data_IF_413362962212
#
_entry.id   IF_413362962212
#
_cell.length_a   1.000
_cell.length_b   1.000
_cell.length_c   1.000
_cell.angle_alpha   90.00
_cell.angle_beta   90.00
_cell.angle_gamma   90.00
#
_symmetry.space_group_name_H-M   'P 1'
#
loop_
_entity.id
_entity.type
_entity.pdbx_description
1 polymer ?
#
# COMPACT_ATOMS: atom_id res chain seq x y z
N UNK A 1 24.77 -9.24 15.20
CA UNK A 1 24.58 -8.49 14.29
C UNK A 1 25.58 -7.10 13.77
N UNK A 2 25.99 -7.40 13.18
CA UNK A 2 26.77 -5.79 12.69
C UNK A 2 25.85 -4.66 12.01
N UNK A 3 26.30 -3.19 12.22
CA UNK A 3 25.63 -2.22 11.68
C UNK A 3 25.41 -2.31 9.95
N UNK A 4 26.85 -2.82 9.56
CA UNK A 4 26.62 -3.02 8.03
C UNK A 4 25.97 -3.51 7.45
N UNK A 5 25.32 -5.13 8.32
CA UNK A 5 24.62 -6.05 8.01
C UNK A 5 23.14 -5.60 8.38
N UNK A 6 23.04 -4.73 9.62
CA UNK A 6 21.55 -4.13 9.39
C UNK A 6 21.18 -3.02 8.37
N UNK A 7 22.30 -2.35 8.42
CA UNK A 7 22.17 -1.03 6.91
C UNK A 7 21.86 -1.87 5.92
N UNK A 8 22.52 -3.07 5.28
CA UNK A 8 22.11 -4.07 4.33
C UNK A 8 20.30 -4.61 4.20
N UNK A 9 20.06 -4.84 5.23
CA UNK A 9 18.71 -5.44 5.52
C UNK A 9 17.95 -4.40 5.50
N UNK A 10 18.20 -3.02 5.78
CA UNK A 10 17.26 -1.90 5.78
C UNK A 10 17.09 -1.74 4.08
N UNK A 11 18.45 -1.43 3.39
CA UNK A 11 18.33 -0.97 2.05
C UNK A 11 17.12 -1.82 1.32
N UNK A 12 17.38 -3.49 1.79
CA UNK A 12 16.69 -4.10 0.70
C UNK A 12 14.85 -4.11 1.50
N UNK A 13 14.75 -4.01 2.34
CA UNK A 13 13.46 -3.73 3.29
C UNK A 13 12.92 -2.47 2.51
N UNK A 14 13.67 -1.78 2.29
CA UNK A 14 13.25 -0.07 1.31
C UNK A 14 12.73 -0.29 0.14
N UNK A 15 13.51 -1.09 -0.72
CA UNK A 15 13.64 -1.53 -1.99
C UNK A 15 12.30 -2.51 -1.93
N UNK A 16 11.64 -3.04 -0.95
CA UNK A 16 10.63 -4.36 -1.08
C UNK A 16 9.29 -2.96 -1.14
N UNK A 17 9.13 -2.27 0.19
CA UNK A 17 8.45 -1.43 0.50
C UNK A 17 8.39 -0.63 -0.43
N UNK A 18 9.50 0.00 -1.17
CA UNK A 18 9.13 0.88 -3.02
C UNK A 18 8.37 -0.30 -3.92
N UNK A 19 8.73 -1.50 -3.83
CA UNK A 19 7.59 -2.50 -4.88
C UNK A 19 6.29 -2.07 -4.25
N UNK A 20 6.08 -2.64 -3.41
CA UNK A 20 4.83 -2.55 -1.92
C UNK A 20 3.52 -1.36 -2.50
N UNK A 21 4.64 -0.64 -2.50
CA UNK A 21 4.13 0.92 -2.93
C UNK A 21 3.33 0.89 -4.62
N UNK A 22 4.06 0.64 -5.25
CA UNK A 22 4.32 0.85 -6.80
C UNK A 22 2.81 -0.47 -7.58
N UNK A 23 2.96 -1.65 -6.27
CA UNK A 23 2.11 -2.15 -6.44
C UNK A 23 0.58 -1.99 -6.26
N UNK A 24 0.29 -0.95 -4.98
CA UNK A 24 -0.88 -0.57 -4.39
C UNK A 24 -1.34 0.50 -5.37
N UNK A 25 0.07 1.71 -6.20
CA UNK A 25 -0.99 2.65 -6.89
C UNK A 25 -1.20 1.62 -8.17
N UNK A 26 -0.54 0.49 -8.96
CA UNK A 26 -1.31 0.14 -9.88
C UNK A 26 -2.95 -0.94 -9.47
N UNK A 27 -2.94 -0.98 -7.63
CA UNK A 27 -4.26 -1.44 -7.77
C UNK A 27 -5.30 -0.39 -7.65
N UNK A 28 -4.71 0.92 -7.52
CA UNK A 28 -5.24 2.20 -7.06
C UNK A 28 -6.01 2.30 -8.21
N UNK A 29 -5.18 2.11 -9.36
CA UNK A 29 -5.41 2.54 -10.86
C UNK A 29 -6.64 1.75 -11.43
N UNK A 30 -6.57 0.26 -11.20
CA UNK A 30 -7.25 -0.62 -11.17
C UNK A 30 -8.57 -0.57 -10.61
N UNK A 31 -8.57 -0.31 -9.85
CA UNK A 31 -10.20 0.44 -9.05
C UNK A 31 -10.95 1.30 -9.37
N UNK A 32 -10.06 2.17 -9.72
CA UNK A 32 -10.83 3.35 -10.59
C UNK A 32 -11.50 3.36 -11.92
N UNK A 33 -10.63 2.25 -12.43
CA UNK A 33 -11.19 1.93 -13.99
C UNK A 33 -12.26 0.99 -13.37
N UNK A 34 -12.19 0.02 -13.10
CA UNK A 34 -13.35 -0.65 -12.37
C UNK A 34 -14.82 0.28 -11.78
N UNK A 35 -14.54 1.21 -11.12
CA UNK A 35 -15.05 1.93 -10.26
C UNK A 35 -15.98 2.94 -11.56
N UNK A 36 -15.28 3.74 -13.08
CA UNK A 36 -16.07 3.66 -14.05
C UNK A 36 -16.39 2.95 -14.99
N UNK A 37 -16.19 1.48 -14.48
CA UNK A 37 -16.82 0.92 -15.79
C UNK A 37 -18.63 0.29 -15.24
N UNK A 38 -18.24 -0.17 -13.78
CA UNK A 38 -19.61 -0.10 -12.89
C UNK A 38 -20.29 1.11 -13.44
N UNK A 39 -19.68 2.22 -13.23
CA UNK A 39 -20.79 3.52 -13.53
C UNK A 39 -21.31 3.66 -14.82
N UNK A 40 -20.65 3.48 -15.44
CA UNK A 40 -21.08 3.42 -17.16
C UNK A 40 -22.47 2.57 -16.85
N UNK A 41 -21.51 1.21 -16.67
CA UNK A 41 -22.91 -0.14 -17.11
C UNK A 41 -24.33 0.23 -16.16
N UNK A 42 -24.12 0.89 -15.05
CA UNK A 42 -25.35 1.72 -14.32
C UNK A 42 -25.96 1.94 -15.03
N UNK A 43 -25.24 3.32 -16.01
CA UNK A 43 -26.06 4.73 -16.39
C UNK A 43 -26.34 4.00 -17.87
N UNK A 44 -25.44 2.53 -18.48
CA UNK A 44 -26.68 2.09 -19.49
C UNK A 44 -28.00 1.21 -19.28
N UNK A 45 -27.42 0.33 -17.64
CA UNK A 45 -28.70 0.17 -17.00
C UNK A 45 -30.09 0.99 -17.11
N UNK A 46 -29.99 1.82 -16.40
CA UNK A 46 -30.82 2.88 -16.11
C UNK A 46 -31.11 3.15 -17.53
N UNK A 47 -30.55 3.97 -18.51
CA UNK A 47 -31.04 4.48 -19.81
C UNK A 47 -31.97 3.52 -20.36
N UNK A 48 -31.54 1.87 -20.53
CA UNK A 48 -32.55 0.85 -20.98
C UNK A 48 -33.50 0.83 -19.81
N UNK A 49 -33.91 0.93 -18.96
CA UNK A 49 -35.24 1.07 -18.04
C UNK A 49 -35.75 2.11 -18.38
N UNK A 50 -35.49 3.26 -18.41
CA UNK A 50 -35.77 4.75 -19.02
C UNK A 50 -36.74 4.28 -20.03
N UNK A 51 -35.99 3.87 -21.20
CA UNK A 51 -36.57 3.08 -22.52
C UNK A 51 -37.47 2.25 -22.77
N UNK A 52 -37.57 1.50 -21.78
CA UNK A 52 -38.64 0.39 -21.77
C UNK A 52 -40.19 1.52 -20.58
N UNK A 53 -40.18 2.09 -19.91
CA UNK A 53 -41.17 2.90 -19.28
C UNK A 53 -41.41 3.56 -19.67
N UNK A 54 -40.86 4.48 -21.33
CA UNK A 54 -41.73 5.40 -21.53
C UNK A 54 -43.07 5.46 -22.46
N UNK A 55 -43.79 6.20 -22.22
CA UNK A 55 -45.44 6.26 -22.86
C UNK A 55 -45.33 6.17 -24.29
N UNK A 56 -46.30 5.45 -24.70
CA UNK A 56 -46.20 5.26 -26.35
C UNK A 56 -47.01 4.37 -26.66
N UNK A 57 -47.58 3.81 -28.34
CA UNK A 57 -48.00 2.99 -28.63
C UNK A 57 -46.74 2.11 -28.90
N UNK A 58 -46.30 1.01 -28.09
CA UNK A 58 -44.95 -0.39 -28.51
C UNK A 58 -45.95 -1.67 -28.50
N UNK A 59 -44.95 -1.85 -29.64
CA UNK A 59 -45.60 -3.50 -29.86
C UNK A 59 -45.18 -4.36 -28.85
N UNK A 60 -45.97 -5.48 -29.32
CA UNK A 60 -45.35 -6.58 -28.50
C UNK A 60 -44.14 -7.21 -28.15
N UNK A 61 -43.38 -6.67 -30.12
CA UNK A 61 -42.34 -7.40 -30.47
C UNK A 61 -41.45 -6.35 -29.70
N UNK A 62 -41.52 -5.06 -29.57
CA UNK A 62 -40.78 -4.05 -29.29
C UNK A 62 -40.30 -3.90 -27.97
N UNK A 63 -41.49 -4.83 -27.07
CA UNK A 63 -41.16 -4.77 -25.73
C UNK A 63 -40.66 -5.70 -24.94
N UNK A 64 -41.11 -6.95 -26.36
CA UNK A 64 -39.81 -8.08 -25.64
C UNK A 64 -38.27 -8.18 -26.24
N UNK A 65 -38.26 -6.71 -27.38
CA UNK A 65 -36.93 -6.33 -27.72
C UNK A 65 -35.94 -5.84 -26.41
N UNK A 66 -36.95 -4.68 -25.70
CA UNK A 66 -36.21 -3.58 -25.05
C UNK A 66 -35.93 -4.86 -23.96
N UNK A 67 -36.73 -5.27 -23.29
CA UNK A 67 -37.28 -6.42 -22.50
C UNK A 67 -35.33 -7.00 -22.35
N UNK A 68 -35.49 -7.81 -23.29
CA UNK A 68 -33.85 -8.49 -23.69
C UNK A 68 -32.83 -7.33 -23.59
N UNK A 69 -32.62 -6.52 -23.87
CA UNK A 69 -31.55 -5.55 -23.90
C UNK A 69 -31.79 -4.69 -22.27
N UNK A 70 -32.53 -4.61 -21.21
CA UNK A 70 -32.63 -4.17 -19.79
C UNK A 70 -31.80 -5.58 -19.27
N UNK A 71 -32.40 -6.77 -19.08
CA UNK A 71 -31.87 -8.05 -18.77
C UNK A 71 -30.28 -8.07 -19.68
N UNK A 72 -29.69 -7.50 -20.40
CA UNK A 72 -28.39 -7.61 -20.88
C UNK A 72 -27.77 -6.61 -19.99
N UNK A 73 -28.41 -5.48 -20.05
CA UNK A 73 -27.46 -4.54 -19.50
C UNK A 73 -27.15 -4.69 -17.83
N UNK A 74 -28.28 -5.18 -17.12
CA UNK A 74 -28.56 -5.50 -15.50
C UNK A 74 -27.87 -6.74 -15.74
N UNK A 75 -27.00 -7.75 -16.27
CA UNK A 75 -26.26 -8.58 -15.99
C UNK A 75 -24.84 -7.95 -16.08
N UNK A 76 -24.24 -7.19 -17.15
CA UNK A 76 -23.53 -6.39 -17.59
C UNK A 76 -22.86 -5.59 -16.09
N UNK A 77 -24.03 -4.76 -15.84
CA UNK A 77 -24.03 -4.08 -14.47
C UNK A 77 -23.62 -4.76 -13.15
N UNK A 78 -24.26 -5.80 -12.84
CA UNK A 78 -23.81 -6.51 -11.93
C UNK A 78 -22.10 -7.06 -11.63
N UNK A 79 -22.12 -7.76 -13.55
CA UNK A 79 -20.46 -8.34 -13.70
C UNK A 79 -19.12 -7.21 -13.39
N UNK A 80 -19.99 -6.13 -13.67
CA UNK A 80 -19.02 -4.93 -13.66
C UNK A 80 -18.99 -4.43 -11.72
N UNK A 81 -20.15 -4.01 -11.11
CA UNK A 81 -20.11 -4.16 -9.90
C UNK A 81 -19.62 -5.55 -9.07
N UNK A 82 -19.44 -6.53 -9.40
CA UNK A 82 -18.69 -7.78 -8.96
C UNK A 82 -17.59 -7.44 -9.15
N UNK A 83 -17.06 -7.07 -10.18
CA UNK A 83 -15.33 -6.63 -10.47
C UNK A 83 -14.73 -5.70 -9.40
N UNK A 84 -15.77 -4.67 -9.50
CA UNK A 84 -15.42 -3.22 -8.66
C UNK A 84 -15.10 -4.20 -7.31
N UNK A 85 -16.00 -4.58 -6.20
CA UNK A 85 -15.78 -5.20 -5.39
C UNK A 85 -14.35 -6.32 -5.39
N UNK A 86 -14.06 -6.62 -5.97
CA UNK A 86 -12.81 -7.85 -5.98
C UNK A 86 -12.14 -6.82 -6.01
N UNK A 87 -12.10 -5.89 -6.77
CA UNK A 87 -10.61 -4.65 -7.00
C UNK A 87 -10.94 -3.94 -5.38
N UNK A 88 -11.56 -3.50 -4.97
CA UNK A 88 -11.51 -2.83 -3.55
C UNK A 88 -10.98 -4.08 -2.83
N UNK A 89 -11.16 -5.60 -2.36
CA UNK A 89 -10.67 -5.94 -1.80
C UNK A 89 -9.26 -6.00 -1.75
N UNK A 90 -8.39 -6.58 -3.15
CA UNK A 90 -6.92 -6.92 -3.94
C UNK A 90 -6.31 -5.20 -2.94
N UNK A 91 -7.36 -4.17 -3.67
CA UNK A 91 -6.65 -3.10 -2.52
C UNK A 91 -6.06 -2.87 -1.39
N UNK A 92 -7.53 -2.95 -0.71
CA UNK A 92 -7.09 -3.31 1.12
C UNK A 92 -6.31 -4.34 1.45
N UNK A 93 -6.00 -5.34 0.49
CA UNK A 93 -4.68 -6.31 1.10
C UNK A 93 -3.52 -5.77 0.27
N UNK A 94 -3.08 -5.31 -0.74
CA UNK A 94 -2.28 -4.15 -1.09
C UNK A 94 -1.88 -3.70 0.20
N UNK A 95 -2.67 -2.19 0.57
CA UNK A 95 -2.60 -1.50 1.55
C UNK A 95 -1.47 -2.19 2.49
N UNK A 96 -2.62 -2.71 3.08
CA UNK A 96 -1.79 -3.63 4.20
C UNK A 96 -0.72 -4.34 3.61
N UNK A 97 -0.37 -4.42 3.09
CA UNK A 97 1.12 -5.12 2.80
C UNK A 97 1.93 -3.62 2.71
N UNK A 98 1.41 -2.88 2.48
CA UNK A 98 2.41 -1.59 2.31
C UNK A 98 2.96 -1.44 3.77
N UNK A 99 1.64 -0.90 4.62
CA UNK A 99 1.56 -0.95 5.93
C UNK A 99 2.46 -1.78 6.88
N UNK A 100 2.72 -3.13 6.57
CA UNK A 100 3.61 -4.11 7.35
C UNK A 100 4.88 -3.69 7.23
N UNK A 101 4.78 -3.66 5.33
CA UNK A 101 6.67 -3.40 5.06
C UNK A 101 6.90 -2.02 5.32
N UNK A 102 5.83 -0.78 5.88
CA UNK A 102 6.82 0.40 6.51
C UNK A 102 6.89 -0.34 7.77
N UNK A 103 6.04 -0.68 8.80
CA UNK A 103 6.24 -0.83 9.92
C UNK A 103 7.31 -1.76 10.12
N UNK A 104 7.60 -2.35 9.02
CA UNK A 104 9.19 -3.14 9.65
C UNK A 104 10.38 -2.49 8.97
N UNK A 105 10.20 -1.80 7.93
CA UNK A 105 11.62 -0.52 7.58
C UNK A 105 11.79 0.19 9.22
N UNK A 106 10.77 0.67 9.55
CA UNK A 106 10.99 1.78 10.58
C UNK A 106 11.08 0.78 11.85
N UNK A 107 10.90 -0.68 12.23
CA UNK A 107 11.66 -1.08 13.32
C UNK A 107 12.99 -1.36 13.39
N UNK A 108 13.29 -1.69 11.73
CA UNK A 108 14.87 -1.74 11.51
C UNK A 108 15.93 -0.46 12.03
N UNK A 109 14.60 0.78 11.07
CA UNK A 109 15.65 1.97 11.57
C UNK A 109 15.54 2.49 13.16
N UNK A 110 14.74 1.89 13.83
CA UNK A 110 15.02 2.32 15.20
C UNK A 110 16.36 1.35 15.73
N UNK A 111 16.11 -0.02 15.54
CA UNK A 111 16.71 -1.12 16.14
C UNK A 111 18.42 -0.57 15.46
N UNK A 112 18.56 0.53 14.19
CA UNK A 112 20.19 1.01 13.80
C UNK A 112 20.08 2.36 14.25
N UNK A 113 19.47 3.35 14.62
CA UNK A 113 19.44 4.49 15.49
C UNK A 113 20.36 4.21 17.17
N UNK A 114 19.79 2.84 17.92
CA UNK A 114 19.79 2.56 19.13
C UNK A 114 21.16 2.12 19.06
N UNK A 115 21.68 0.89 18.07
CA UNK A 115 23.14 0.78 18.20
C UNK A 115 23.97 1.74 17.51
N UNK A 116 23.53 2.88 17.01
CA UNK A 116 24.77 4.16 16.74
C UNK A 116 25.16 4.57 17.84
N UNK A 117 23.93 4.93 19.12
CA UNK A 117 23.95 5.08 20.48
C UNK A 117 24.84 4.21 21.31
N UNK A 118 24.52 2.99 21.13
CA UNK A 118 25.37 2.28 21.50
C UNK A 118 27.11 2.28 21.47
N UNK A 119 27.02 2.35 20.30
CA UNK A 119 28.20 3.21 19.56
C UNK A 119 28.81 3.72 19.95
N UNK A 120 28.15 4.91 19.92
CA UNK A 120 29.02 5.94 20.58
C UNK A 120 29.40 6.55 22.13
N UNK A 121 28.19 5.62 22.92
CA UNK A 121 28.45 5.49 24.61
C UNK A 121 30.21 4.87 24.71
N UNK A 122 30.00 3.93 24.27
CA UNK A 122 31.25 3.03 24.16
C UNK A 122 32.34 3.77 23.89
N UNK A 123 32.44 4.49 22.71
CA UNK A 123 33.50 5.05 22.16
C UNK A 123 34.00 6.21 23.63
N UNK A 124 32.69 6.88 23.89
CA UNK A 124 32.83 7.92 25.24
C UNK A 124 33.10 7.16 26.04
N UNK A 125 32.93 6.05 26.58
CA UNK A 125 33.64 5.54 27.80
C UNK A 125 35.33 5.12 27.46
N UNK A 126 35.58 4.81 26.49
CA UNK A 126 37.17 4.12 25.52
C UNK A 126 38.17 5.46 26.05
N UNK A 127 37.47 6.70 25.55
CA UNK A 127 38.25 7.85 25.54
C UNK A 127 38.39 8.58 26.87
N UNK A 128 37.44 8.55 27.50
CA UNK A 128 37.12 9.07 29.07
C UNK A 128 38.47 7.81 30.08
N UNK A 129 38.30 6.66 30.13
CA UNK A 129 39.29 5.80 30.39
C UNK A 129 40.70 6.02 29.76
N UNK A 130 41.02 6.17 28.75
CA UNK A 130 42.35 6.95 28.26
C UNK A 130 43.11 8.49 28.93
N UNK A 131 41.79 9.19 29.22
CA UNK A 131 41.99 10.09 29.65
C UNK A 131 42.26 9.99 31.11
N UNK A 132 41.78 9.02 32.27
CA UNK A 132 41.85 8.88 33.40
C UNK A 132 43.06 8.19 33.33
N UNK A 133 43.41 7.19 32.65
CA UNK A 133 44.83 6.86 32.47
C UNK A 133 45.97 7.56 32.33
N UNK A 134 46.22 8.74 31.24
CA UNK A 134 47.02 9.55 30.89
C UNK A 134 47.06 10.33 32.33
N UNK A 135 46.56 10.99 33.18
CA UNK A 135 46.20 11.51 34.00
C UNK A 135 46.91 11.03 35.60
N UNK A 136 46.52 9.64 35.10
CA UNK A 136 46.90 8.61 36.50
C UNK A 136 48.63 8.44 36.31
N UNK A 137 49.26 8.71 35.15
CA UNK A 137 50.34 8.26 34.74
C UNK A 137 51.16 9.61 34.92
N UNK A 138 50.47 10.78 34.51
CA UNK A 138 51.50 11.82 34.74
C UNK A 138 51.34 11.97 36.44
N UNK A 139 50.38 11.85 37.31
CA UNK A 139 50.83 11.96 38.77
C UNK A 139 51.60 10.86 39.01
N UNK A 140 51.97 9.70 38.98
CA UNK A 140 52.76 8.63 39.03
C UNK A 140 54.25 9.21 38.53
N UNK A 141 54.40 10.02 37.66
CA UNK A 141 56.12 10.82 37.20
C UNK A 141 56.36 11.76 38.01
N UNK A 142 55.40 12.76 38.75
CA UNK A 142 55.45 13.81 39.60
C UNK A 142 55.49 13.44 41.40
N UNK A 143 55.98 12.06 41.19
CA UNK A 143 56.52 11.55 43.02
C UNK A 143 57.37 10.97 42.45
#
# INVERSE_FOLDING_TARGET
MTKRRLERIIQVKERIRGVRRSELETADEELARAAEAASEAGKIHDGAIGSLTRAGQITAEDLARQAAVVALAAKVATEANGTLEVRKVEREERAATVFDATRDVRALEILHQRMGRAEQKEERKKEQGATDEAAGRMVRVVR
#
